data_IF_630128912497
#
_entry.id   IF_630128912497
#
_cell.length_a   1.000
_cell.length_b   1.000
_cell.length_c   1.000
_cell.angle_alpha   90.00
_cell.angle_beta   90.00
_cell.angle_gamma   90.00
#
_symmetry.space_group_name_H-M   'P 1'
#
loop_
_entity.id
_entity.type
_entity.pdbx_description
1 polymer ?
#
# COMPACT_ATOMS: atom_id res chain seq x y z
N UNK A 1 -2.69 -11.74 -5.53
CA UNK A 1 -3.60 -10.70 -5.53
C UNK A 1 -3.01 -9.54 -4.52
N UNK A 2 -3.37 -8.39 -4.24
CA UNK A 2 -2.95 -7.40 -3.40
C UNK A 2 -4.62 -6.66 -3.34
N UNK A 3 -4.76 -6.29 -2.26
CA UNK A 3 -5.99 -5.72 -2.23
C UNK A 3 -5.24 -4.17 -1.32
N UNK A 4 -5.64 -3.47 -2.11
CA UNK A 4 -5.13 -1.44 -2.04
C UNK A 4 -5.98 -0.92 -1.28
N UNK A 5 -6.36 -0.43 0.26
CA UNK A 5 -7.63 0.60 0.61
C UNK A 5 -6.89 1.85 0.61
N UNK A 6 -7.77 2.63 -0.27
CA UNK A 6 -7.33 3.90 -0.35
C UNK A 6 -7.75 4.69 1.15
N UNK A 7 -7.98 4.87 2.19
CA UNK A 7 -8.76 5.31 3.49
C UNK A 7 -9.63 4.31 3.44
N UNK A 8 -10.72 4.85 4.09
CA UNK A 8 -12.22 4.29 4.25
C UNK A 8 -13.27 3.90 3.05
N UNK A 9 -12.81 4.77 1.83
CA UNK A 9 -13.49 5.34 0.57
C UNK A 9 -13.57 4.05 -0.48
N UNK A 10 -12.61 2.90 -0.76
CA UNK A 10 -12.50 2.76 -1.77
C UNK A 10 -11.30 1.13 -1.68
N UNK A 11 -11.42 0.39 -2.20
CA UNK A 11 -10.85 -0.91 -2.31
C UNK A 11 -10.17 -1.38 -3.55
N UNK A 12 -9.24 -1.74 -3.88
CA UNK A 12 -9.03 -1.89 -5.51
C UNK A 12 -7.95 -3.12 -5.39
N UNK A 13 -8.18 -4.16 -6.31
CA UNK A 13 -7.77 -5.24 -6.34
C UNK A 13 -6.66 -5.05 -7.33
N UNK A 14 -4.73 -5.38 -7.04
CA UNK A 14 -4.02 -4.84 -8.39
C UNK A 14 -3.26 -6.44 -8.10
N UNK A 15 -2.55 -6.48 -9.36
CA UNK A 15 -1.54 -7.92 -9.49
C UNK A 15 -0.35 -7.19 -9.33
N UNK A 16 0.21 -6.26 -9.86
CA UNK A 16 1.56 -5.12 -10.12
C UNK A 16 1.18 -3.71 -9.63
N UNK A 17 2.44 -3.07 -8.92
CA UNK A 17 2.40 -1.93 -8.80
C UNK A 17 2.02 -1.20 -9.77
N UNK A 18 2.06 -1.28 -10.92
CA UNK A 18 2.02 -0.54 -12.27
C UNK A 18 0.35 -0.38 -12.65
N UNK A 19 -0.23 -1.35 -11.86
CA UNK A 19 -1.69 -1.35 -12.30
C UNK A 19 -2.70 -0.18 -10.97
N UNK A 20 -1.52 0.20 -10.08
CA UNK A 20 -2.11 1.59 -9.05
C UNK A 20 -2.47 2.58 -9.99
N UNK A 21 -3.30 3.27 -9.85
CA UNK A 21 -3.54 4.56 -10.15
C UNK A 21 -3.57 5.74 -9.28
N UNK A 22 -2.51 6.29 -9.62
CA UNK A 22 -2.12 7.71 -8.38
C UNK A 22 -3.45 8.41 -7.88
N UNK A 23 -4.62 8.81 -8.78
CA UNK A 23 -5.41 9.25 -8.63
C UNK A 23 -6.07 8.68 -6.94
N UNK A 24 -6.16 7.10 -6.89
CA UNK A 24 -7.11 6.94 -5.93
C UNK A 24 -6.09 6.97 -4.89
N UNK A 25 -4.87 7.33 -4.54
CA UNK A 25 -4.36 8.37 -3.45
C UNK A 25 -4.24 9.37 -2.81
N UNK A 26 -5.30 10.34 -3.80
CA UNK A 26 -5.49 11.84 -3.74
C UNK A 26 -6.42 12.01 -2.78
N UNK A 27 -6.11 12.67 -1.66
CA UNK A 27 -6.43 12.75 -0.30
C UNK A 27 -6.40 12.07 0.68
N UNK A 28 -5.81 11.09 0.31
CA UNK A 28 -6.13 10.02 1.33
C UNK A 28 -4.66 9.90 1.94
N UNK A 29 -4.81 9.72 3.37
CA UNK A 29 -3.79 9.53 4.54
C UNK A 29 -3.42 8.77 4.76
N UNK A 30 -4.28 7.44 5.12
CA UNK A 30 -3.12 6.06 5.35
C UNK A 30 -4.00 5.48 4.23
N UNK A 31 -2.93 4.41 3.65
CA UNK A 31 -2.57 3.51 2.83
C UNK A 31 -2.87 2.29 3.12
N UNK A 32 -3.90 1.36 3.17
CA UNK A 32 -3.75 -0.04 3.90
C UNK A 32 -3.43 -0.99 2.11
N UNK A 33 -2.73 -2.03 3.03
CA UNK A 33 -2.34 -3.22 2.02
C UNK A 33 -2.36 -4.31 2.40
N UNK A 34 -2.94 -5.22 1.58
CA UNK A 34 -3.44 -6.35 2.25
C UNK A 34 -3.33 -7.43 0.69
N UNK A 35 -2.10 -8.55 1.64
CA UNK A 35 -1.90 -9.64 0.57
C UNK A 35 -2.37 -10.93 1.05
N UNK A 36 -2.11 -12.26 0.27
CA UNK A 36 -2.10 -13.61 0.21
C UNK A 36 -0.52 -14.20 0.86
N UNK A 37 -0.42 -14.80 1.58
CA UNK A 37 0.68 -15.10 1.92
C UNK A 37 1.71 -15.77 0.61
N UNK A 38 0.79 -16.04 -0.27
CA UNK A 38 1.24 -17.22 -1.81
C UNK A 38 1.85 -15.86 -2.98
N UNK A 39 1.02 -14.66 -2.65
CA UNK A 39 2.11 -12.96 -2.96
C UNK A 39 3.14 -13.06 -3.07
N UNK A 40 4.07 -13.42 -4.11
CA UNK A 40 5.53 -13.49 -4.17
C UNK A 40 5.85 -11.93 -3.26
N UNK A 41 6.70 -11.98 -2.41
CA UNK A 41 7.19 -10.84 -1.92
C UNK A 41 8.23 -9.72 -2.47
N UNK A 42 8.40 -10.10 -4.38
CA UNK A 42 8.87 -9.04 -4.59
C UNK A 42 7.75 -7.89 -5.08
N UNK A 43 6.57 -8.93 -5.42
CA UNK A 43 5.74 -7.87 -5.76
C UNK A 43 4.94 -7.06 -4.57
N UNK A 44 4.91 -7.47 -3.27
CA UNK A 44 4.93 -6.58 -2.24
C UNK A 44 5.69 -5.84 -2.17
N UNK A 45 7.25 -5.92 -1.82
CA UNK A 45 8.04 -4.72 -2.34
C UNK A 45 7.67 -3.68 -3.38
N UNK A 46 7.24 -4.30 -4.55
CA UNK A 46 7.16 -3.30 -5.34
C UNK A 46 5.60 -2.29 -5.14
N UNK A 47 4.86 -2.60 -4.50
CA UNK A 47 3.85 -2.01 -4.39
C UNK A 47 4.03 -1.21 -2.76
N UNK A 48 5.06 -1.86 -2.15
CA UNK A 48 5.08 -0.84 -1.39
C UNK A 48 6.24 0.04 -1.74
N UNK A 49 6.86 0.39 -2.73
CA UNK A 49 7.66 1.37 -3.18
C UNK A 49 7.71 1.89 -3.67
N UNK A 50 6.22 1.73 -4.80
CA UNK A 50 5.62 2.22 -5.71
C UNK A 50 5.09 3.75 -4.68
N UNK A 51 4.59 3.27 -3.18
CA UNK A 51 3.97 4.09 -2.30
C UNK A 51 4.70 5.16 -1.53
N UNK A 52 6.09 4.53 -1.47
CA UNK A 52 6.99 5.15 -0.43
C UNK A 52 7.13 6.27 -1.45
N UNK A 53 7.35 6.24 -2.68
CA UNK A 53 7.95 7.82 -3.58
C UNK A 53 6.40 8.34 -3.44
N UNK A 54 6.02 8.00 -2.68
CA UNK A 54 4.55 9.07 -3.13
C UNK A 54 3.83 9.55 -1.32
N UNK A 55 4.75 9.14 -0.72
CA UNK A 55 4.84 9.75 0.55
C UNK A 55 4.13 9.04 1.26
N UNK A 56 4.47 7.81 0.83
CA UNK A 56 3.66 6.79 2.42
C UNK A 56 4.60 5.94 2.45
N UNK A 57 5.60 6.30 3.11
CA UNK A 57 7.08 5.73 3.71
C UNK A 57 7.26 5.05 4.75
N UNK A 58 6.43 5.21 5.35
CA UNK A 58 6.47 4.96 6.97
C UNK A 58 5.08 3.76 6.97
N UNK A 59 5.79 2.63 6.79
CA UNK A 59 5.18 1.21 6.50
C UNK A 59 5.15 0.43 7.89
N UNK A 60 3.96 0.33 8.13
CA UNK A 60 3.82 -0.47 9.53
C UNK A 60 2.88 -1.67 9.01
N UNK A 61 3.70 -3.10 9.44
CA UNK A 61 2.65 -4.09 9.35
C UNK A 61 1.90 -4.35 10.49
N UNK A 62 0.33 -4.26 10.44
CA UNK A 62 -0.31 -4.16 11.32
C UNK A 62 -1.27 -5.61 11.56
N UNK A 63 -1.13 -6.54 10.89
CA UNK A 63 -1.99 -7.82 10.93
C UNK A 63 -0.58 -8.63 10.27
N UNK A 64 -0.77 -10.15 10.68
CA UNK A 64 -0.37 -11.12 9.73
C UNK A 64 -0.67 -12.07 10.59
N UNK A 65 -1.19 -13.07 9.38
CA UNK A 65 -1.59 -14.60 9.55
C UNK A 65 -1.31 -15.53 8.98
N UNK A 66 -1.24 -16.68 8.89
CA UNK A 66 -0.95 -17.70 8.48
C UNK A 66 -0.84 -17.75 6.88
N UNK A 67 -2.04 -16.62 6.09
CA UNK A 67 -2.82 -16.52 5.10
C UNK A 67 -2.70 -15.01 4.62
N UNK A 68 -2.78 -14.15 5.34
CA UNK A 68 -2.93 -12.97 4.80
C UNK A 68 -1.80 -12.04 5.99
N UNK A 69 -1.67 -11.26 5.31
CA UNK A 69 -0.29 -10.27 5.83
C UNK A 69 -1.12 -8.42 5.48
N UNK A 70 -1.06 -8.02 6.14
CA UNK A 70 -1.74 -6.35 6.06
C UNK A 70 -0.53 -5.29 6.68
N UNK A 71 -0.75 -4.59 5.52
CA UNK A 71 0.25 -3.39 6.12
C UNK A 71 -0.22 -1.81 6.38
N UNK A 72 0.18 -1.03 7.07
CA UNK A 72 -0.58 0.43 7.11
C UNK A 72 0.19 1.29 6.37
N UNK A 73 0.18 2.02 5.98
CA UNK A 73 1.20 3.53 5.28
C UNK A 73 0.59 4.53 5.36
N UNK A 74 0.76 5.32 6.55
CA UNK A 74 0.36 6.67 6.33
C UNK A 74 1.13 7.50 5.90
N UNK A 75 -0.02 8.52 5.71
CA UNK A 75 1.02 9.41 5.08
C UNK A 75 1.99 10.36 6.04
N UNK A 76 3.32 10.71 4.86
CA UNK A 76 4.82 11.28 5.40
C UNK A 76 3.80 12.31 5.44
N UNK A 77 4.20 13.58 7.24
CA UNK A 77 3.70 14.97 7.05
C UNK A 77 4.73 15.60 6.77
N UNK A 78 6.02 15.33 6.82
CA UNK A 78 7.02 16.42 6.34
C UNK A 78 6.64 16.68 4.99
N UNK A 79 7.41 18.14 5.36
CA UNK A 79 7.63 18.76 3.77
C UNK A 79 7.71 17.89 2.55
N UNK A 80 7.26 18.07 1.37
CA UNK A 80 7.79 17.52 0.33
C UNK A 80 9.39 17.28 -0.02
N UNK A 81 10.05 16.16 -0.24
CA UNK A 81 11.53 16.18 -0.27
C UNK A 81 11.51 16.55 -1.91
N UNK A 82 12.64 17.17 -2.07
CA UNK A 82 12.99 18.09 -3.30
C UNK A 82 14.40 17.35 -3.77
#
# INVERSE_FOLDING_TARGET
EVALEAGAKASHLVDFAKEIDESWLEGVQTVGVTCGASVPELLVREVLEFLDERGYSDVEQVTTSTETITFALPRDLRPART
#
